data_IF_729780633162
#
_entry.id   IF_729780633162
#
_cell.length_a   1.000
_cell.length_b   1.000
_cell.length_c   1.000
_cell.angle_alpha   90.00
_cell.angle_beta   90.00
_cell.angle_gamma   90.00
#
_symmetry.space_group_name_H-M   'P 1'
#
loop_
_entity.id
_entity.type
_entity.pdbx_description
1 polymer ?
#
# COMPACT_ATOMS: atom_id res chain seq x y z
N UNK A 1 9.73 -15.65 8.39
CA UNK A 1 9.57 -14.78 7.63
C UNK A 1 11.48 -14.07 7.55
N UNK A 2 12.03 -14.09 6.56
CA UNK A 2 13.22 -13.81 6.36
C UNK A 2 13.52 -12.60 5.42
N UNK A 3 14.40 -12.37 4.88
CA UNK A 3 15.48 -11.62 4.01
C UNK A 3 14.30 -11.96 2.70
N UNK A 4 14.12 -13.24 2.12
CA UNK A 4 13.65 -14.08 1.19
C UNK A 4 12.05 -13.90 1.00
N UNK A 5 11.55 -13.24 1.91
CA UNK A 5 10.15 -12.92 2.08
C UNK A 5 10.00 -11.39 1.91
N UNK A 6 11.44 -10.87 1.51
CA UNK A 6 11.22 -9.46 1.00
C UNK A 6 10.93 -9.31 -0.56
N UNK A 7 9.63 -8.50 -0.90
CA UNK A 7 9.46 -8.19 -2.10
C UNK A 7 9.43 -6.41 -2.52
N UNK A 8 9.51 -6.22 -3.57
CA UNK A 8 8.74 -4.33 -3.93
C UNK A 8 7.57 -4.33 -4.61
N UNK A 9 6.78 -3.36 -4.30
CA UNK A 9 5.03 -3.34 -5.29
C UNK A 9 5.57 -2.28 -5.44
N UNK A 10 5.41 -2.25 -7.00
CA UNK A 10 5.47 -1.19 -8.23
C UNK A 10 3.98 -0.63 -8.04
N UNK A 11 4.20 0.50 -7.72
CA UNK A 11 3.05 1.68 -7.48
C UNK A 11 3.27 2.92 -8.65
N UNK A 12 2.36 3.77 -9.13
CA UNK A 12 2.60 5.56 -9.69
C UNK A 12 2.04 6.17 -9.20
N UNK A 13 1.11 5.79 -8.29
CA UNK A 13 -0.20 6.14 -6.92
C UNK A 13 -0.61 5.69 -6.40
N UNK A 14 -1.00 5.94 -5.70
CA UNK A 14 -1.92 5.62 -3.94
C UNK A 14 -2.52 6.65 -3.34
N UNK A 15 -3.75 5.98 -3.01
CA UNK A 15 -5.10 6.53 -2.18
C UNK A 15 -5.23 6.61 -0.84
N UNK A 16 -5.98 7.45 -0.19
CA UNK A 16 -6.48 7.63 1.20
C UNK A 16 -7.74 7.78 1.14
N UNK A 17 -8.60 7.23 1.77
CA UNK A 17 -10.30 7.91 2.65
C UNK A 17 -9.58 9.14 3.34
N UNK A 18 -10.25 10.31 3.08
CA UNK A 18 -10.69 11.67 4.06
C UNK A 18 -10.86 11.07 5.02
N UNK A 19 -11.25 11.82 6.13
CA UNK A 19 -12.15 12.17 7.47
C UNK A 19 -13.77 12.26 7.68
N UNK A 20 -13.87 13.40 5.91
CA UNK A 20 -15.12 13.82 6.32
C UNK A 20 -15.76 13.61 5.28
N UNK A 21 -17.48 12.94 5.72
CA UNK A 21 -18.31 12.68 4.73
C UNK A 21 -18.19 13.50 3.44
N UNK A 22 -18.83 13.54 2.32
CA UNK A 22 -19.31 13.91 1.81
C UNK A 22 -20.84 14.00 1.68
N UNK A 23 -21.45 15.47 1.63
CA UNK A 23 -23.07 15.68 2.16
C UNK A 23 -23.72 15.35 1.20
N UNK A 24 -23.35 15.13 0.03
CA UNK A 24 -24.44 14.33 -0.94
C UNK A 24 -24.55 13.03 -1.17
N UNK A 25 -23.23 12.44 -1.39
CA UNK A 25 -23.72 11.04 -1.47
C UNK A 25 -22.85 10.04 -0.38
N UNK A 26 -22.89 11.03 1.09
CA UNK A 26 -22.47 10.07 1.99
C UNK A 26 -21.47 9.44 2.31
N UNK A 27 -20.03 9.50 1.51
CA UNK A 27 -19.29 8.55 0.87
C UNK A 27 -17.72 9.06 1.61
N UNK A 28 -16.51 8.43 2.02
CA UNK A 28 -15.26 9.21 2.12
C UNK A 28 -15.03 9.45 0.67
N UNK A 29 -14.46 10.62 0.92
CA UNK A 29 -13.75 11.30 -0.14
C UNK A 29 -12.47 10.20 -0.43
N UNK A 30 -11.74 9.73 -1.79
CA UNK A 30 -10.67 9.40 -1.84
C UNK A 30 -9.57 10.06 -2.45
N UNK A 31 -8.95 10.51 -1.67
CA UNK A 31 -7.71 11.47 -2.13
C UNK A 31 -6.13 10.88 -2.77
N UNK A 32 -5.77 11.02 -3.62
CA UNK A 32 -4.76 10.37 -4.57
C UNK A 32 -3.31 10.98 -4.71
N UNK A 33 -1.80 10.33 -3.88
CA UNK A 33 -1.32 10.63 -4.11
C UNK A 33 0.23 10.22 -4.98
N UNK A 34 0.80 11.09 -5.62
CA UNK A 34 1.82 10.45 -6.65
C UNK A 34 3.11 11.59 -5.89
N UNK A 35 4.53 10.89 -7.03
CA UNK A 35 5.74 11.82 -6.13
C UNK A 35 5.59 12.95 -6.74
N UNK A 36 4.88 13.19 -8.26
CA UNK A 36 4.63 14.38 -8.83
C UNK A 36 4.12 13.99 -9.77
N UNK A 37 3.38 15.33 -10.36
CA UNK A 37 2.60 15.34 -11.40
C UNK A 37 2.65 14.70 -12.55
N UNK A 38 3.85 13.81 -12.82
CA UNK A 38 4.49 12.97 -14.17
C UNK A 38 3.73 11.08 -13.67
N UNK A 39 4.02 10.84 -12.36
CA UNK A 39 3.50 10.06 -11.68
C UNK A 39 4.63 8.73 -12.06
N UNK A 40 5.49 8.96 -11.66
CA UNK A 40 6.68 8.21 -12.58
C UNK A 40 6.10 6.83 -10.90
N UNK A 41 6.87 5.80 -11.55
CA UNK A 41 7.14 4.44 -10.87
C UNK A 41 8.13 5.07 -9.41
N UNK A 42 7.61 4.04 -8.80
CA UNK A 42 8.28 3.78 -7.27
C UNK A 42 7.98 2.58 -6.34
N UNK A 43 7.85 2.27 -4.92
CA UNK A 43 8.02 1.31 -4.82
C UNK A 43 7.25 0.70 -3.19
N UNK A 44 6.67 0.24 -2.95
CA UNK A 44 6.03 0.02 -2.01
C UNK A 44 7.50 -1.02 -0.96
N UNK A 45 7.76 -1.08 0.35
CA UNK A 45 8.71 -1.86 0.76
C UNK A 45 7.46 -3.05 1.24
N UNK A 46 7.63 -4.28 0.48
CA UNK A 46 6.74 -5.36 0.21
C UNK A 46 6.96 -6.39 1.28
N UNK A 47 6.20 -7.60 1.58
CA UNK A 47 6.93 -9.10 2.33
C UNK A 47 6.17 -9.65 1.10
N UNK A 48 6.15 -11.24 1.16
CA UNK A 48 5.66 -11.99 -0.07
C UNK A 48 5.70 -13.53 0.84
N UNK A 49 4.79 -14.08 0.99
CA UNK A 49 5.16 -15.69 1.47
C UNK A 49 3.50 -16.88 0.59
N UNK A 50 4.08 -18.02 0.40
CA UNK A 50 3.27 -19.04 -0.45
C UNK A 50 2.39 -19.13 1.13
N UNK A 51 0.77 -18.95 0.72
CA UNK A 51 -0.21 -19.69 1.84
C UNK A 51 -1.07 -20.69 1.23
N UNK A 52 -1.57 -21.40 2.20
CA UNK A 52 -2.49 -21.85 1.26
C UNK A 52 -3.64 -22.19 3.12
N UNK A 53 -4.80 -22.42 2.79
CA UNK A 53 -6.09 -21.63 2.90
C UNK A 53 -7.18 -20.94 2.04
N UNK A 54 -8.31 -20.69 2.74
CA UNK A 54 -9.86 -20.29 2.47
C UNK A 54 -9.73 -18.74 2.09
N UNK A 55 -9.27 -18.49 0.67
CA UNK A 55 -9.67 -16.76 0.56
C UNK A 55 -10.66 -16.26 0.87
N UNK A 56 -12.05 -17.00 0.13
CA UNK A 56 -13.04 -16.60 0.05
C UNK A 56 -14.11 -17.70 0.41
N UNK A 57 -15.26 -18.16 1.02
CA UNK A 57 -15.65 -18.77 1.13
C UNK A 57 -16.12 -19.66 0.00
N UNK A 58 -16.73 -19.30 -1.22
CA UNK A 58 -16.84 -19.34 -2.25
C UNK A 58 -15.81 -20.86 -2.99
N UNK A 59 -14.56 -20.37 -2.86
CA UNK A 59 -13.37 -20.45 -3.68
C UNK A 59 -12.86 -22.35 -3.06
N UNK A 60 -13.36 -22.19 -1.86
CA UNK A 60 -12.78 -23.10 -0.95
C UNK A 60 -10.99 -22.94 -0.56
N UNK A 61 -10.16 -24.04 0.03
CA UNK A 61 -9.03 -23.83 0.17
C UNK A 61 -8.24 -23.52 -1.47
N UNK A 62 -7.09 -22.53 -1.19
CA UNK A 62 -6.19 -22.50 -2.52
C UNK A 62 -4.49 -22.96 -1.73
N UNK A 63 -4.16 -22.74 -2.66
CA UNK A 63 -2.33 -22.78 -2.25
C UNK A 63 -2.06 -21.54 -3.33
N UNK A 64 -1.14 -20.59 -3.09
CA UNK A 64 -1.39 -18.96 -3.39
C UNK A 64 -0.17 -18.17 -2.88
N UNK A 65 0.45 -17.28 -3.35
CA UNK A 65 1.94 -16.63 -3.20
C UNK A 65 0.65 -15.35 -3.26
N UNK A 66 0.70 -14.84 -1.52
CA UNK A 66 0.06 -13.45 -1.53
C UNK A 66 1.81 -12.50 -0.44
N UNK A 67 0.73 -11.12 -0.72
CA UNK A 67 1.79 -10.05 -0.39
C UNK A 67 1.31 -9.04 0.33
N UNK A 68 1.85 -8.18 1.33
CA UNK A 68 1.75 -7.04 2.00
C UNK A 68 2.27 -6.38 1.46
N UNK A 69 2.13 -5.40 2.05
CA UNK A 69 3.90 -3.95 2.13
C UNK A 69 3.74 -3.48 3.84
N UNK A 70 4.72 -3.19 3.94
CA UNK A 70 4.49 -2.33 5.32
C UNK A 70 3.80 -0.40 5.06
N UNK A 71 4.11 0.08 6.51
CA UNK A 71 3.09 0.97 6.57
C UNK A 71 4.02 1.59 7.60
N UNK A 72 3.88 3.09 7.90
CA UNK A 72 4.26 3.93 8.76
C UNK A 72 3.56 4.85 9.06
N UNK A 73 4.35 6.05 10.40
CA UNK A 73 3.36 7.09 10.44
C UNK A 73 3.66 7.81 9.04
N UNK A 74 2.81 8.78 9.20
CA UNK A 74 2.08 9.44 7.93
C UNK A 74 3.34 10.94 8.02
N UNK A 75 3.95 11.15 6.90
CA UNK A 75 4.46 12.93 6.43
C UNK A 75 3.13 13.70 6.38
N UNK A 76 3.40 14.80 6.95
CA UNK A 76 2.76 16.61 6.56
C UNK A 76 1.49 16.44 5.77
N UNK A 77 2.12 15.79 4.62
CA UNK A 77 1.16 16.04 3.17
C UNK A 77 0.50 14.39 3.51
N UNK A 78 0.47 13.34 3.79
CA UNK A 78 -0.99 12.38 4.18
C UNK A 78 -1.38 12.59 5.20
N UNK A 79 -0.83 12.98 6.63
CA UNK A 79 -1.25 12.89 7.46
C UNK A 79 -2.76 13.56 7.76
N UNK A 80 -2.40 15.30 6.67
CA UNK A 80 -3.36 16.26 6.52
C UNK A 80 -4.66 15.40 6.16
N UNK A 81 -4.95 14.26 5.41
CA UNK A 81 -5.76 13.62 4.93
C UNK A 81 -5.81 12.02 5.71
N UNK A 82 -5.06 11.96 6.34
CA UNK A 82 -5.09 10.86 6.82
C UNK A 82 -4.04 9.83 7.50
N UNK A 83 -4.37 10.22 9.00
CA UNK A 83 -3.46 10.15 10.43
C UNK A 83 -2.68 8.87 11.02
N UNK A 84 -3.39 7.94 10.47
CA UNK A 84 -3.24 6.55 11.10
C UNK A 84 -1.96 5.97 10.20
N UNK A 85 -1.55 6.18 9.16
CA UNK A 85 -0.63 5.21 8.31
C UNK A 85 -0.34 5.92 7.05
N UNK A 86 1.01 5.63 6.58
CA UNK A 86 1.30 5.74 5.02
C UNK A 86 2.32 4.93 5.03
N UNK A 87 1.73 4.24 3.41
CA UNK A 87 3.26 3.18 2.55
C UNK A 87 4.45 3.14 3.51
N UNK A 88 5.55 2.34 3.07
CA UNK A 88 6.40 2.70 3.68
C UNK A 88 6.95 2.84 1.78
N UNK A 89 7.67 3.73 1.32
CA UNK A 89 7.65 4.36 0.03
C UNK A 89 9.61 4.12 -0.31
N UNK A 90 9.72 3.08 -1.32
CA UNK A 90 10.82 3.25 -1.66
C UNK A 90 11.15 3.97 -2.96
N UNK A 91 12.48 4.34 -3.06
CA UNK A 91 12.73 5.60 -4.34
C UNK A 91 14.05 5.52 -5.14
N UNK A 92 15.30 4.75 -4.53
CA UNK A 92 15.90 4.82 -5.12
C UNK A 92 16.60 3.28 -4.94
N UNK A 93 17.59 2.69 -6.16
CA UNK A 93 18.07 1.64 -6.14
C UNK A 93 18.66 0.62 -4.56
N UNK A 94 19.11 1.90 -4.08
CA UNK A 94 20.08 1.33 -3.01
C UNK A 94 19.41 1.49 -1.65
N UNK A 95 17.65 1.97 -1.86
CA UNK A 95 16.80 1.53 -0.79
C UNK A 95 16.19 0.01 -1.26
N UNK A 96 16.25 -0.32 -2.56
CA UNK A 96 15.38 -1.46 -2.58
C UNK A 96 16.38 -2.63 -2.66
N UNK A 97 17.71 -2.65 -2.41
CA UNK A 97 18.87 -3.62 -2.68
C UNK A 97 19.58 -4.12 -1.47
N UNK A 98 18.98 -3.97 -0.11
CA UNK A 98 19.71 -4.14 0.88
C UNK A 98 19.08 -5.35 1.45
#
# INVERSE_FOLDING_TARGET
MGKENRCVVPVTRFSEYGSVRDPITNNLPLYWFALNEDKPLFWFAGVWTKWSGVRKAKEGPIDTEIFAFLTTRPNAVVESIHSKAMPVILRTPEEIDI
#
